data_IF_980701792006
#
_entry.id   IF_980701792006
#
_cell.length_a   1.000
_cell.length_b   1.000
_cell.length_c   1.000
_cell.angle_alpha   90.00
_cell.angle_beta   90.00
_cell.angle_gamma   90.00
#
_symmetry.space_group_name_H-M   'P 1'
#
loop_
_entity.id
_entity.type
_entity.pdbx_description
1 polymer ?
#
# COMPACT_ATOMS: atom_id res chain seq x y z
N UNK A 1 17.56 0.28 15.48
CA UNK A 1 17.11 -0.65 16.10
C UNK A 1 15.49 -0.87 17.15
N UNK A 2 15.26 -1.86 16.72
CA UNK A 2 14.04 -2.17 17.76
C UNK A 2 12.52 -1.44 16.98
N UNK A 3 11.74 -2.15 16.24
CA UNK A 3 10.29 -2.59 15.81
C UNK A 3 10.46 -3.06 14.93
N UNK A 4 10.39 -4.42 14.99
CA UNK A 4 10.00 -5.35 13.96
C UNK A 4 8.08 -5.70 14.57
N UNK A 5 7.45 -4.55 14.71
CA UNK A 5 6.16 -4.54 14.57
C UNK A 5 5.36 -5.79 12.98
N UNK A 6 5.33 -6.49 13.78
CA UNK A 6 4.88 -7.52 12.57
C UNK A 6 3.67 -6.90 11.96
N UNK A 7 3.69 -6.60 10.59
CA UNK A 7 2.12 -6.30 9.76
C UNK A 7 0.61 -6.45 9.97
N UNK A 8 1.04 -7.35 11.34
CA UNK A 8 -0.42 -8.14 11.75
C UNK A 8 -0.25 -7.87 13.28
N UNK A 9 0.48 -6.87 14.26
CA UNK A 9 0.02 -6.69 15.67
C UNK A 9 -1.23 -6.37 15.39
N UNK A 10 -1.77 -7.43 16.56
CA UNK A 10 -2.99 -7.33 16.62
C UNK A 10 -3.68 -5.86 17.93
N UNK A 11 -2.74 -5.34 18.28
CA UNK A 11 -2.71 -4.36 19.01
C UNK A 11 -1.53 -2.95 18.33
N UNK A 12 -1.75 -2.70 17.21
CA UNK A 12 -1.22 -1.56 16.73
C UNK A 12 -0.96 -0.58 17.17
N UNK A 13 0.04 0.52 16.82
CA UNK A 13 0.36 1.61 17.11
C UNK A 13 -0.14 2.75 15.75
N UNK A 14 -0.84 3.63 16.11
CA UNK A 14 -2.07 3.91 15.05
C UNK A 14 -1.15 5.20 14.89
N UNK A 15 0.24 5.47 15.10
CA UNK A 15 1.12 6.36 14.98
C UNK A 15 2.41 6.05 14.49
N UNK A 16 3.09 5.29 14.69
CA UNK A 16 4.29 4.39 14.77
C UNK A 16 4.11 3.43 13.57
N UNK A 17 3.14 2.41 13.78
CA UNK A 17 2.79 0.98 13.25
C UNK A 17 3.35 1.59 11.47
N UNK A 18 3.48 0.44 10.48
CA UNK A 18 3.54 0.57 9.22
C UNK A 18 2.28 0.64 8.52
N UNK A 19 1.83 1.77 7.74
CA UNK A 19 0.61 2.52 7.59
C UNK A 19 0.07 3.67 8.21
N UNK A 20 0.95 3.80 9.43
CA UNK A 20 0.43 4.25 10.41
C UNK A 20 0.89 6.09 10.15
N UNK A 21 -0.06 7.33 10.96
CA UNK A 21 0.61 8.54 10.91
C UNK A 21 1.69 8.92 10.30
N UNK A 22 3.21 8.26 11.49
CA UNK A 22 4.05 8.28 10.88
C UNK A 22 4.29 8.80 9.43
N UNK A 23 4.26 7.53 8.87
CA UNK A 23 4.47 7.33 7.01
C UNK A 23 4.26 8.33 6.13
N UNK A 24 2.73 8.88 6.74
CA UNK A 24 2.12 10.67 6.31
C UNK A 24 2.69 11.78 6.57
N UNK A 25 3.60 11.36 7.57
CA UNK A 25 4.18 13.10 8.17
C UNK A 25 5.56 12.69 7.46
N UNK A 26 6.12 11.26 7.39
CA UNK A 26 7.69 11.50 6.93
C UNK A 26 7.55 11.71 5.21
N UNK A 27 6.65 11.21 4.46
CA UNK A 27 6.72 11.61 3.13
C UNK A 27 6.55 12.75 3.10
N UNK A 28 5.28 13.82 3.84
CA UNK A 28 4.94 15.19 3.68
C UNK A 28 6.45 16.05 3.63
N UNK A 29 7.50 15.44 4.97
CA UNK A 29 8.58 16.07 5.14
C UNK A 29 9.60 16.08 3.81
N UNK A 30 9.92 14.74 3.35
CA UNK A 30 10.93 14.25 2.39
C UNK A 30 10.30 15.23 1.15
N UNK A 31 8.74 15.30 0.54
CA UNK A 31 8.32 16.25 -0.15
C UNK A 31 8.32 17.50 -0.02
N UNK A 32 8.35 18.22 0.74
CA UNK A 32 9.12 19.83 1.56
C UNK A 32 10.02 19.73 1.03
N UNK A 33 11.09 18.96 1.99
CA UNK A 33 12.61 19.04 1.57
C UNK A 33 12.61 19.31 0.75
N UNK A 34 12.37 18.71 -0.38
CA UNK A 34 12.76 18.63 -1.50
C UNK A 34 11.71 19.91 -2.57
N UNK A 35 11.58 20.13 -2.04
CA UNK A 35 10.87 21.53 -2.53
C UNK A 35 9.33 20.86 -3.57
N UNK A 36 9.31 19.66 -3.72
CA UNK A 36 7.78 19.43 -4.06
C UNK A 36 6.80 19.57 -3.72
N UNK A 37 6.57 19.97 -2.61
CA UNK A 37 5.71 20.71 -1.72
C UNK A 37 5.28 20.30 -0.52
N UNK A 38 3.58 20.56 0.70
CA UNK A 38 3.61 20.47 1.93
C UNK A 38 2.63 19.57 2.02
N UNK A 39 1.44 19.74 1.20
CA UNK A 39 0.16 19.32 1.46
C UNK A 39 -0.17 18.21 -0.02
N UNK A 40 -0.84 17.10 0.19
CA UNK A 40 -1.84 16.44 -0.53
C UNK A 40 -1.78 16.99 -1.98
N UNK A 41 -2.99 18.04 -1.77
CA UNK A 41 -3.04 18.87 -2.96
C UNK A 41 -2.30 19.50 -3.89
N UNK A 42 -0.95 20.09 -3.17
CA UNK A 42 -0.10 20.25 -3.98
C UNK A 42 0.89 19.46 -4.51
N UNK A 43 0.89 18.38 -3.70
CA UNK A 43 0.96 16.65 -4.76
C UNK A 43 0.95 16.35 -6.01
N UNK A 44 -0.45 16.25 -5.83
CA UNK A 44 -1.35 16.00 -6.95
C UNK A 44 -1.02 17.17 -8.16
N UNK A 45 -1.26 18.40 -7.66
CA UNK A 45 -1.31 19.57 -8.99
C UNK A 45 0.00 19.46 -9.40
N UNK A 46 1.42 19.15 -8.56
CA UNK A 46 2.96 19.31 -9.21
C UNK A 46 3.18 17.54 -10.10
N UNK A 47 1.99 16.51 -9.91
CA UNK A 47 1.69 14.82 -10.97
C UNK A 47 2.81 14.42 -9.92
N UNK A 48 3.09 14.33 -8.68
CA UNK A 48 3.63 13.19 -8.10
C UNK A 48 2.96 12.10 -7.71
N UNK A 49 1.39 12.58 -7.11
CA UNK A 49 0.29 12.11 -6.79
C UNK A 49 -0.60 12.26 -7.93
N UNK A 50 -1.94 11.18 -8.43
CA UNK A 50 -2.84 11.74 -8.97
C UNK A 50 -3.97 12.61 -7.99
N UNK A 51 -4.90 13.15 -8.12
CA UNK A 51 -5.93 13.46 -7.44
C UNK A 51 -6.70 12.33 -6.89
N UNK A 52 -6.95 11.38 -7.28
CA UNK A 52 -7.96 10.11 -6.56
C UNK A 52 -6.82 10.15 -5.25
N UNK A 53 -5.35 9.35 -5.57
CA UNK A 53 -4.58 9.16 -4.35
C UNK A 53 -4.60 10.52 -3.61
N UNK A 54 -4.08 11.55 -3.60
CA UNK A 54 -3.92 12.77 -2.62
C UNK A 54 -5.73 12.54 -2.19
N UNK A 55 -6.89 12.22 -2.14
CA UNK A 55 -8.28 12.58 -1.72
C UNK A 55 -7.83 11.11 -1.20
N UNK A 56 -7.75 9.87 -1.08
CA UNK A 56 -7.57 8.63 -0.47
C UNK A 56 -6.30 9.25 0.70
N UNK A 57 -5.59 9.15 0.84
CA UNK A 57 -4.28 10.04 1.39
C UNK A 57 -4.95 10.84 2.60
N UNK A 58 -5.82 11.96 2.25
CA UNK A 58 -6.62 12.71 3.31
C UNK A 58 -7.41 12.26 3.90
N UNK A 59 -8.12 11.00 2.90
CA UNK A 59 -9.41 10.30 4.13
C UNK A 59 -8.86 9.26 5.00
N UNK A 60 -7.65 8.27 4.58
CA UNK A 60 -6.76 7.63 5.17
C UNK A 60 -6.52 8.46 6.46
N UNK A 61 -5.26 9.37 6.52
CA UNK A 61 -5.46 10.50 7.53
C UNK A 61 -6.10 10.46 8.84
N UNK A 62 -7.67 11.22 8.01
CA UNK A 62 -8.77 11.68 8.75
C UNK A 62 -9.14 10.86 9.69
N UNK A 63 -9.36 9.05 9.44
CA UNK A 63 -9.67 7.83 9.51
C UNK A 63 -8.55 7.92 10.98
N UNK A 64 -7.23 7.89 10.35
CA UNK A 64 -6.38 6.77 11.70
C UNK A 64 -6.19 8.48 13.46
N UNK A 65 -6.10 9.75 12.00
CA UNK A 65 -6.60 10.87 13.57
C UNK A 65 -7.55 11.14 14.18
N UNK A 66 -8.84 10.71 14.06
CA UNK A 66 -10.22 10.37 14.54
C UNK A 66 -10.14 8.98 15.52
N UNK A 67 -9.62 7.94 15.09
CA UNK A 67 -8.76 6.57 16.23
C UNK A 67 -7.91 7.58 17.10
N UNK A 68 -7.18 7.68 16.62
CA UNK A 68 -6.19 8.32 17.69
C UNK A 68 -6.38 9.35 18.84
N UNK A 69 -7.56 10.47 18.32
CA UNK A 69 -8.16 11.16 18.90
C UNK A 69 -8.89 10.44 20.17
N UNK A 70 -10.09 9.46 19.56
CA UNK A 70 -10.96 9.09 20.42
C UNK A 70 -10.30 8.54 21.41
N UNK A 71 -9.11 7.70 20.89
CA UNK A 71 -8.31 6.85 22.21
C UNK A 71 -7.76 7.23 23.14
N UNK A 72 -6.96 8.94 23.00
CA UNK A 72 -6.45 9.30 23.95
C UNK A 72 -7.53 10.04 25.27
N UNK A 73 -8.66 10.46 24.17
CA UNK A 73 -9.94 10.47 25.30
C UNK A 73 -10.28 9.12 25.80
N UNK A 74 -10.91 8.11 25.47
CA UNK A 74 -10.43 7.03 26.30
C UNK A 74 -9.83 6.58 27.27
N UNK A 75 -8.61 6.76 27.48
CA UNK A 75 -7.63 6.32 27.96
C UNK A 75 -6.82 7.13 28.90
N UNK A 76 -7.70 8.88 28.39
CA UNK A 76 -7.54 9.83 29.84
C UNK A 76 -5.90 10.53 29.43
N UNK A 77 -5.23 9.73 28.55
CA UNK A 77 -3.56 10.02 28.51
C UNK A 77 -3.44 9.91 26.44
N UNK A 78 -2.35 10.02 26.93
CA UNK A 78 -1.68 9.95 25.28
C UNK A 78 -1.19 8.37 25.02
N UNK A 79 -2.41 7.69 24.38
CA UNK A 79 -2.20 6.41 24.23
C UNK A 79 -2.03 6.46 22.48
N UNK A 80 -1.54 5.35 22.17
CA UNK A 80 -1.35 5.36 20.61
C UNK A 80 -1.45 3.95 20.31
N UNK A 81 -1.67 3.06 20.90
CA UNK A 81 -1.62 1.95 20.90
C UNK A 81 -2.89 1.25 20.68
N UNK A 82 -3.56 0.25 20.18
CA UNK A 82 -5.21 0.27 19.96
C UNK A 82 -5.11 -1.22 20.92
N UNK A 83 -5.00 -1.33 21.49
CA UNK A 83 -5.41 -2.36 22.98
C UNK A 83 -6.81 -3.05 23.09
N UNK A 84 -6.15 -4.22 23.15
CA UNK A 84 -8.05 -5.24 22.97
C UNK A 84 -8.92 -4.31 24.10
N UNK A 85 -8.83 -4.44 24.96
CA UNK A 85 -9.73 -3.33 26.20
C UNK A 85 -10.34 -1.98 25.58
N UNK A 86 -9.81 -1.15 24.67
CA UNK A 86 -10.38 -0.36 24.07
C UNK A 86 -10.89 -0.52 22.81
N UNK A 87 -10.42 -1.19 22.02
CA UNK A 87 -11.38 -1.69 20.62
C UNK A 87 -12.79 -1.35 20.71
N UNK A 88 -12.96 -2.39 22.02
CA UNK A 88 -14.66 -2.79 21.65
C UNK A 88 -15.35 -1.30 22.02
N UNK A 89 -14.83 -0.79 23.13
CA UNK A 89 -15.47 0.63 23.41
C UNK A 89 -15.08 1.76 22.28
N UNK A 90 -13.84 1.84 21.57
CA UNK A 90 -13.99 2.77 20.74
C UNK A 90 -15.05 2.42 19.65
N UNK A 91 -15.12 1.45 19.35
CA UNK A 91 -16.41 0.73 17.82
C UNK A 91 -17.38 1.28 18.35
N UNK A 92 -17.91 0.60 19.71
CA UNK A 92 -19.22 1.39 20.40
C UNK A 92 -19.42 2.40 20.39
N UNK A 93 -18.25 3.26 20.45
CA UNK A 93 -18.30 4.83 20.56
C UNK A 93 -18.34 5.43 19.05
N UNK A 94 -18.03 4.72 17.90
CA UNK A 94 -18.08 5.03 16.61
C UNK A 94 -19.51 4.75 15.99
N UNK A 95 -20.48 3.82 17.01
CA UNK A 95 -22.03 3.35 16.46
C UNK A 95 -21.83 2.33 15.22
N UNK A 96 -20.91 1.33 15.64
CA UNK A 96 -20.22 0.44 15.23
C UNK A 96 -21.68 -0.46 15.40
N UNK A 97 -22.13 -1.89 14.95
CA UNK A 97 -23.24 -2.45 14.86
C UNK A 97 -22.92 -3.84 14.20
N UNK A 98 -22.52 -5.03 15.33
CA UNK A 98 -22.35 -6.49 14.42
C UNK A 98 -22.99 -6.77 14.17
N UNK A 99 -23.83 -8.06 13.53
CA UNK A 99 -24.61 -9.23 13.71
C UNK A 99 -23.15 -10.23 14.21
N UNK A 100 -23.83 -11.14 14.93
CA UNK A 100 -22.93 -12.46 15.26
C UNK A 100 -23.19 -12.93 13.88
N UNK A 101 -21.73 -13.83 14.03
CA UNK A 101 -20.95 -14.23 14.86
C UNK A 101 -19.53 -12.82 14.94
N UNK A 102 -19.58 -12.11 14.13
CA UNK A 102 -18.91 -10.73 14.18
C UNK A 102 -19.08 -9.79 15.16
N UNK A 103 -17.81 -9.34 15.69
CA UNK A 103 -17.52 -8.63 16.70
C UNK A 103 -17.33 -7.43 16.21
N UNK A 104 -18.17 -5.85 17.10
CA UNK A 104 -17.87 -4.33 16.89
C UNK A 104 -16.25 -4.32 17.06
N UNK A 105 -15.38 -4.85 17.83
CA UNK A 105 -13.65 -4.73 17.83
C UNK A 105 -13.57 -5.40 16.54
N UNK A 106 -13.96 -6.08 15.28
CA UNK A 106 -13.36 -6.56 14.47
C UNK A 106 -13.79 -5.90 13.39
N UNK A 107 -14.73 -5.30 13.56
CA UNK A 107 -15.15 -4.04 12.27
C UNK A 107 -14.52 -3.06 12.46
N UNK A 108 -13.91 -2.46 13.74
CA UNK A 108 -13.23 -1.24 13.76
C UNK A 108 -11.91 -1.41 13.50
N UNK A 109 -11.40 -2.79 13.97
CA UNK A 109 -10.04 -3.34 13.33
C UNK A 109 -9.58 -3.37 11.68
N UNK A 110 -10.57 -3.85 11.44
CA UNK A 110 -10.80 -3.76 9.15
C UNK A 110 -11.12 -2.53 9.16
N UNK A 111 -11.25 -1.64 9.55
CA UNK A 111 -11.19 -0.06 9.35
C UNK A 111 -9.93 0.13 9.30
N UNK A 112 -9.68 0.37 10.77
CA UNK A 112 -8.30 0.25 10.77
C UNK A 112 -7.00 -0.02 9.92
N UNK A 113 -7.19 -1.81 9.46
CA UNK A 113 -5.78 -2.13 8.61
C UNK A 113 -6.16 -1.24 7.66
N UNK A 114 -7.64 -1.45 6.75
CA UNK A 114 -8.07 -0.85 5.38
C UNK A 114 -7.48 0.55 5.27
N UNK A 115 -7.39 1.79 6.39
CA UNK A 115 -6.73 2.94 5.98
C UNK A 115 -5.26 2.51 6.15
N UNK A 116 -4.80 1.91 6.83
CA UNK A 116 -3.68 1.58 7.19
C UNK A 116 -2.68 0.75 5.94
N UNK A 117 -2.89 0.12 5.22
CA UNK A 117 -2.74 -0.33 4.05
C UNK A 117 -2.71 0.67 2.68
N UNK A 118 -4.01 1.40 2.74
CA UNK A 118 -3.73 2.47 1.98
C UNK A 118 -2.59 3.52 2.30
N UNK A 119 -2.65 4.05 3.18
CA UNK A 119 -1.48 4.87 3.67
C UNK A 119 0.01 3.84 3.15
N UNK A 120 0.14 2.70 3.20
CA UNK A 120 1.25 2.75 2.87
C UNK A 120 1.70 2.56 1.42
N UNK A 121 0.13 1.80 0.46
CA UNK A 121 0.10 2.24 -0.93
C UNK A 121 0.32 3.60 -1.22
N UNK A 122 -0.09 4.62 -0.68
CA UNK A 122 0.34 6.33 -0.74
C UNK A 122 1.47 6.28 -0.82
N UNK A 123 1.91 5.97 0.58
CA UNK A 123 3.61 6.36 1.07
C UNK A 123 4.47 5.44 -0.05
N UNK A 124 4.32 4.51 -0.42
CA UNK A 124 5.24 3.44 -1.27
C UNK A 124 5.70 4.04 -2.90
N UNK A 125 3.78 4.51 -3.86
CA UNK A 125 4.18 5.03 -4.84
C UNK A 125 4.97 6.18 -4.49
N UNK A 126 4.58 7.14 -3.93
CA UNK A 126 4.82 8.75 -3.78
C UNK A 126 6.26 8.45 -3.17
N UNK A 127 7.15 7.32 -2.35
CA UNK A 127 8.28 7.88 -2.05
C UNK A 127 9.01 7.28 -4.23
N UNK A 128 8.59 6.71 -3.99
CA UNK A 128 9.15 5.59 -5.60
C UNK A 128 9.26 6.68 -6.53
N UNK A 129 8.28 7.98 -6.74
CA UNK A 129 8.01 9.01 -7.67
C UNK A 129 9.11 10.24 -7.06
N UNK A 130 8.78 9.95 -5.96
CA UNK A 130 10.31 11.36 -5.16
C UNK A 130 11.66 10.68 -5.48
N UNK A 131 11.76 9.64 -5.54
CA UNK A 131 13.50 9.48 -5.97
C UNK A 131 13.60 9.04 -7.01
N UNK A 132 12.48 8.74 -8.14
CA UNK A 132 12.92 8.94 -9.45
C UNK A 132 12.76 10.65 -9.80
N UNK A 133 12.35 11.23 -9.20
CA UNK A 133 12.25 12.84 -9.52
C UNK A 133 13.70 13.02 -9.17
N UNK A 134 14.27 13.44 -8.06
CA UNK A 134 15.26 13.79 -6.79
C UNK A 134 16.55 13.02 -7.42
N UNK A 135 16.66 11.94 -8.29
CA UNK A 135 17.80 11.25 -8.56
C UNK A 135 17.44 10.61 -9.98
N UNK A 136 17.04 11.61 -10.86
CA UNK A 136 16.84 11.43 -12.58
C UNK A 136 18.10 10.31 -12.75
N UNK A 137 18.22 9.15 -12.73
CA UNK A 137 18.88 8.31 -13.75
C UNK A 137 19.22 8.81 -14.88
N UNK A 138 20.52 8.86 -15.80
CA UNK A 138 21.10 9.18 -17.09
C UNK A 138 19.79 8.65 -17.87
N UNK A 139 19.48 9.26 -18.69
CA UNK A 139 18.67 8.94 -19.78
C UNK A 139 18.62 6.64 -20.14
N UNK A 140 17.83 6.20 -19.32
CA UNK A 140 17.65 4.96 -18.86
C UNK A 140 16.74 4.81 -20.23
N UNK A 141 17.07 3.88 -21.60
CA UNK A 141 16.61 3.25 -22.49
C UNK A 141 16.11 1.83 -21.80
N UNK A 142 14.43 1.75 -22.12
CA UNK A 142 14.03 0.80 -21.90
C UNK A 142 14.70 -0.73 -22.59
N UNK A 143 14.01 -1.63 -21.60
CA UNK A 143 14.89 -2.96 -22.13
C UNK A 143 13.27 -3.90 -22.40
N UNK A 144 13.16 -4.38 -23.32
CA UNK A 144 11.74 -5.44 -23.50
C UNK A 144 12.42 -6.34 -22.46
N UNK A 145 11.65 -7.35 -21.69
CA UNK A 145 11.81 -8.22 -20.84
C UNK A 145 11.09 -9.59 -22.16
N UNK A 146 9.41 -8.65 -22.06
CA UNK A 146 8.14 -9.71 -22.74
C UNK A 146 6.97 -8.75 -23.28
N UNK A 147 6.22 -9.33 -23.83
CA UNK A 147 4.89 -8.15 -24.48
C UNK A 147 4.23 -7.19 -23.32
N UNK A 148 4.63 -7.49 -21.99
CA UNK A 148 3.49 -6.95 -21.10
C UNK A 148 4.57 -6.58 -20.27
N UNK A 149 5.84 -6.58 -19.86
CA UNK A 149 7.10 -5.65 -19.18
C UNK A 149 8.27 -5.70 -20.04
N UNK A 150 9.00 -4.71 -19.36
CA UNK A 150 10.16 -4.44 -19.72
C UNK A 150 10.72 -3.50 -18.49
N UNK A 151 12.26 -3.49 -18.33
CA UNK A 151 13.43 -3.31 -17.45
C UNK A 151 13.66 -1.71 -18.03
N UNK A 152 13.14 -0.32 -16.86
CA UNK A 152 13.80 0.92 -16.72
C UNK A 152 14.67 1.04 -15.92
N UNK A 153 15.63 1.04 -16.08
CA UNK A 153 16.94 0.95 -15.03
C UNK A 153 17.04 -0.40 -14.02
N UNK A 154 16.72 0.12 -13.22
CA UNK A 154 16.66 -1.38 -12.07
C UNK A 154 15.02 -1.32 -11.50
N UNK A 155 14.14 -1.36 -12.17
CA UNK A 155 12.69 -1.39 -12.12
C UNK A 155 12.10 -2.61 -13.22
N UNK A 156 11.24 -2.73 -12.81
CA UNK A 156 10.21 -3.66 -13.60
C UNK A 156 8.84 -2.73 -14.30
N UNK A 157 8.64 -2.00 -15.25
CA UNK A 157 7.57 -1.31 -15.60
C UNK A 157 6.76 -2.23 -16.72
N UNK A 158 4.89 -1.96 -16.19
CA UNK A 158 4.18 -2.81 -17.57
C UNK A 158 4.62 -1.51 -18.53
N UNK A 159 4.50 -2.45 -19.59
CA UNK A 159 4.28 -1.63 -20.98
C UNK A 159 3.22 -0.91 -21.24
N UNK A 160 2.20 -0.93 -20.96
CA UNK A 160 0.48 -0.66 -20.84
C UNK A 160 0.27 -0.80 -19.17
N UNK A 161 -0.74 0.42 -18.51
CA UNK A 161 -1.09 1.16 -17.81
C UNK A 161 -2.60 -0.03 -17.45
N UNK A 162 -3.12 -0.52 -18.83
CA UNK A 162 -3.88 -1.20 -18.35
C UNK A 162 -3.77 -2.98 -18.77
N UNK A 163 -2.68 -3.50 -18.62
CA UNK A 163 -2.18 -4.69 -18.52
C UNK A 163 -2.86 -5.74 -17.56
N UNK A 164 -3.13 -5.25 -16.26
CA UNK A 164 -3.28 -6.02 -15.18
C UNK A 164 -5.25 -5.58 -15.46
N UNK A 165 -5.63 -5.12 -16.22
CA UNK A 165 -7.23 -4.99 -16.01
C UNK A 165 -7.48 -6.25 -17.28
N UNK A 166 -6.59 -5.76 -18.15
CA UNK A 166 -6.91 -7.12 -19.38
C UNK A 166 -6.44 -8.42 -19.26
N UNK A 167 -5.44 -8.44 -18.00
CA UNK A 167 -5.09 -9.71 -17.58
C UNK A 167 -4.57 -10.16 -16.62
N UNK A 168 -5.25 -10.20 -15.35
CA UNK A 168 -5.22 -10.34 -14.23
C UNK A 168 -4.04 -11.34 -13.69
N UNK A 169 -3.70 -12.14 -14.60
CA UNK A 169 -2.66 -13.47 -14.06
C UNK A 169 -1.26 -12.47 -14.44
N UNK A 170 -1.11 -11.44 -15.34
CA UNK A 170 -0.02 -10.43 -15.11
C UNK A 170 0.74 -9.82 -13.70
N UNK A 171 -0.75 -9.71 -12.74
CA UNK A 171 0.29 -9.76 -11.51
C UNK A 171 1.25 -10.72 -10.70
N UNK A 172 0.52 -11.89 -10.63
CA UNK A 172 2.33 -13.22 -10.62
C UNK A 172 3.05 -13.14 -11.46
N UNK A 173 3.00 -12.70 -12.87
CA UNK A 173 3.98 -13.02 -13.86
C UNK A 173 4.85 -11.92 -13.15
N UNK A 174 4.59 -10.75 -12.76
CA UNK A 174 5.73 -9.50 -12.52
C UNK A 174 6.54 -9.95 -11.09
N UNK A 175 5.71 -10.78 -10.47
CA UNK A 175 6.30 -11.43 -8.82
C UNK A 175 7.50 -12.38 -9.58
N UNK A 176 7.11 -13.08 -10.58
CA UNK A 176 8.05 -14.43 -10.94
C UNK A 176 9.64 -13.94 -11.77
N UNK A 177 9.09 -12.74 -12.61
CA UNK A 177 10.16 -11.35 -13.37
C UNK A 177 11.08 -11.06 -12.49
N UNK A 178 10.16 -10.52 -11.42
CA UNK A 178 11.48 -9.99 -9.88
C UNK A 178 12.20 -11.21 -8.83
N UNK A 179 11.74 -12.54 -9.18
CA UNK A 179 12.69 -13.59 -8.69
C UNK A 179 13.42 -14.12 -9.76
N UNK A 180 13.14 -13.78 -11.41
CA UNK A 180 13.58 -14.19 -12.23
C UNK A 180 15.20 -13.41 -12.54
N UNK A 181 14.81 -12.07 -12.62
CA UNK A 181 16.13 -11.07 -12.68
C UNK A 181 16.24 -10.44 -10.98
N UNK A 182 17.42 -10.75 -10.71
CA UNK A 182 17.77 -10.30 -9.61
C UNK A 182 18.42 -8.68 -9.71
N UNK A 183 18.82 -8.48 -10.93
CA UNK A 183 19.23 -7.51 -11.41
C UNK A 183 18.16 -5.82 -11.32
N UNK A 184 16.85 -6.58 -10.79
CA UNK A 184 15.84 -5.56 -10.69
C UNK A 184 15.20 -5.48 -9.30
N UNK A 185 15.10 -4.46 -8.78
CA UNK A 185 15.10 -4.17 -7.47
C UNK A 185 13.73 -4.24 -7.09
N UNK A 186 12.92 -3.82 -8.15
CA UNK A 186 11.32 -3.52 -7.46
C UNK A 186 10.41 -2.85 -8.43
N UNK A 187 8.53 -3.19 -8.59
CA UNK A 187 8.28 -2.54 -9.66
C UNK A 187 7.95 -0.99 -9.69
N UNK A 188 8.51 -0.57 -10.96
CA UNK A 188 8.00 1.13 -10.85
C UNK A 188 6.79 1.57 -10.29
N UNK A 189 6.59 3.43 -9.84
CA UNK A 189 5.96 3.26 -9.59
C UNK A 189 4.23 3.02 -10.28
N UNK A 190 4.91 3.71 -11.50
CA UNK A 190 3.60 3.24 -12.57
C UNK A 190 2.98 1.90 -12.71
N UNK A 191 3.74 0.96 -12.45
CA UNK A 191 3.70 -0.56 -12.37
C UNK A 191 3.03 -0.57 -11.26
N UNK A 192 2.98 -0.03 -10.30
CA UNK A 192 2.50 -0.74 -8.74
C UNK A 192 1.13 -0.12 -8.74
N UNK A 193 1.09 1.28 -9.17
CA UNK A 193 -0.37 1.99 -9.32
C UNK A 193 -0.98 1.63 -10.34
N UNK A 194 -0.99 0.77 -11.28
CA UNK A 194 -1.77 0.45 -12.64
C UNK A 194 -2.15 -1.34 -11.16
N UNK A 195 -1.69 -1.70 -11.04
CA UNK A 195 -2.01 -3.21 -10.20
C UNK A 195 -2.74 -2.89 -8.87
N UNK A 196 -2.77 -1.90 -8.51
CA UNK A 196 -3.23 -1.72 -7.51
C UNK A 196 -4.83 -1.23 -8.11
N UNK A 197 -4.79 -0.59 -8.90
CA UNK A 197 -6.10 0.27 -10.02
C UNK A 197 -7.14 -0.93 -10.32
N UNK A 198 -6.35 -1.73 -10.66
CA UNK A 198 -6.66 -3.32 -11.19
C UNK A 198 -7.41 -4.24 -9.75
N UNK A 199 -6.53 -4.51 -9.08
CA UNK A 199 -6.73 -5.02 -8.15
C UNK A 199 -8.31 -5.52 -7.46
N UNK A 200 -8.94 -4.46 -7.31
CA UNK A 200 -10.18 -4.81 -7.26
C UNK A 200 -11.44 -5.53 -8.13
N UNK A 201 -10.87 -5.61 -9.25
CA UNK A 201 -11.40 -6.26 -10.11
C UNK A 201 -10.98 -7.31 -10.11
N UNK A 202 -10.24 -8.06 -9.83
CA UNK A 202 -9.34 -9.07 -10.03
C UNK A 202 -10.47 -10.13 -9.19
N UNK A 203 -11.18 -10.63 -9.88
CA UNK A 203 -11.71 -11.94 -9.09
C UNK A 203 -10.65 -12.66 -8.45
N UNK A 204 -11.00 -13.25 -7.35
CA UNK A 204 -10.30 -14.71 -6.90
C UNK A 204 -10.41 -16.14 -8.17
N UNK A 205 -11.23 -16.18 -8.87
CA UNK A 205 -12.10 -17.45 -9.53
C UNK A 205 -10.90 -17.08 -10.63
N UNK A 206 -10.70 -15.72 -11.74
CA UNK A 206 -9.79 -15.73 -12.45
C UNK A 206 -8.55 -15.72 -12.35
N UNK A 207 -7.89 -15.74 -11.25
CA UNK A 207 -6.50 -15.86 -10.56
C UNK A 207 -6.54 -17.13 -10.29
N UNK A 208 -7.42 -18.35 -10.05
CA UNK A 208 -6.66 -19.73 -10.21
C UNK A 208 -7.02 -20.09 -11.46
N UNK A 209 -7.84 -19.71 -12.39
CA UNK A 209 -7.70 -19.88 -13.41
C UNK A 209 -6.57 -19.56 -14.41
N UNK A 210 -6.07 -18.40 -14.14
CA UNK A 210 -4.38 -17.88 -14.90
C UNK A 210 -3.26 -18.88 -14.43
N UNK A 211 -3.73 -19.26 -13.09
CA UNK A 211 -2.56 -20.36 -12.40
C UNK A 211 -3.12 -21.96 -13.10
N UNK A 212 -3.80 -21.75 -13.69
CA UNK A 212 -3.66 -23.77 -14.50
C UNK A 212 -3.00 -23.33 -15.84
N UNK A 213 -2.46 -22.10 -16.78
CA UNK A 213 -1.34 -22.46 -16.98
C UNK A 213 -0.16 -22.50 -16.73
N UNK A 214 0.48 -23.96 -17.38
CA UNK A 214 1.59 -24.11 -16.56
C UNK A 214 2.83 -22.69 -16.40
N UNK A 215 2.90 -22.08 -15.90
CA UNK A 215 4.04 -21.74 -15.11
C UNK A 215 4.12 -22.85 -14.40
N UNK A 216 5.17 -23.14 -14.93
CA UNK A 216 6.19 -23.47 -14.00
C UNK A 216 6.84 -23.49 -13.00
N UNK A 217 6.15 -23.24 -12.02
CA UNK A 217 6.57 -22.89 -10.25
C UNK A 217 7.86 -23.68 -10.11
N UNK A 218 8.85 -23.38 -10.57
CA UNK A 218 10.27 -24.63 -9.49
C UNK A 218 10.84 -23.38 -8.36
N UNK A 219 10.21 -23.05 -7.29
CA UNK A 219 10.69 -22.36 -6.47
C UNK A 219 9.48 -22.10 -5.16
N UNK A 220 9.93 -22.16 -4.18
CA UNK A 220 9.53 -21.62 -2.35
C UNK A 220 8.40 -20.73 -2.71
N UNK A 221 7.25 -21.45 -1.89
CA UNK A 221 5.96 -20.88 -1.90
C UNK A 221 5.98 -19.75 -0.88
N UNK A 222 6.73 -18.90 -0.77
CA UNK A 222 6.99 -17.72 0.30
C UNK A 222 6.60 -16.56 -0.46
N UNK A 223 6.46 -16.39 -1.52
CA UNK A 223 6.11 -15.23 -2.90
C UNK A 223 4.64 -14.96 -2.60
N UNK A 224 3.80 -15.94 -2.96
CA UNK A 224 2.11 -16.03 -3.39
C UNK A 224 1.81 -16.04 -1.41
N UNK A 225 2.08 -15.76 -0.94
CA UNK A 225 1.32 -15.22 0.68
C UNK A 225 1.35 -12.99 0.75
N UNK A 226 2.19 -13.01 -0.42
CA UNK A 226 2.17 -11.56 -0.06
C UNK A 226 1.59 -10.79 -1.03
N UNK A 227 0.74 -11.61 -1.44
CA UNK A 227 -0.51 -10.77 -2.29
C UNK A 227 -1.76 -11.27 -1.83
N UNK A 228 -1.99 -12.02 -1.06
CA UNK A 228 -3.32 -12.40 -0.32
C UNK A 228 -3.57 -11.49 0.72
N UNK A 229 -3.41 -10.83 1.13
CA UNK A 229 -3.33 -9.66 2.36
C UNK A 229 -2.91 -8.64 2.23
#
# INVERSE_FOLDING_TARGET
GRYHDATHNLEPNIKESPGGLRDLQNVLWVSRAAGFGKSWSELARRGLITPREARLAQRHQAILQDLRIRLHYLAGRREDRLLFDFQTTLADELGMSAKPPRRTSEMLMQRYYRAAKGVTQVNTILLLTLEARIFPGANVVPVVINERFQKLGEWLEATDENVFRKEPGAILESALLLEQHPDLKARSAATLRAMWQAAPLIDAVNCAIALERPLLLKGNNASLVALTY
#
